data_IF_186307271930
#
_entry.id   IF_186307271930
#
_cell.length_a   1.000
_cell.length_b   1.000
_cell.length_c   1.000
_cell.angle_alpha   90.00
_cell.angle_beta   90.00
_cell.angle_gamma   90.00
#
_symmetry.space_group_name_H-M   'P 1'
#
loop_
_entity.id
_entity.type
_entity.pdbx_description
1 polymer ?
#
# COMPACT_ATOMS: atom_id res chain seq x y z
N UNK A 1 -15.49 18.63 39.90
CA UNK A 1 -14.36 18.47 38.71
C UNK A 1 -13.84 17.33 38.58
N UNK A 2 -14.10 16.54 37.28
CA UNK A 2 -13.91 15.66 36.97
C UNK A 2 -12.96 16.13 36.18
N UNK A 3 -11.78 15.55 36.09
CA UNK A 3 -10.63 14.91 35.71
C UNK A 3 -10.74 15.12 34.38
N UNK A 4 -10.53 15.92 33.03
CA UNK A 4 -10.92 16.00 32.04
C UNK A 4 -9.27 15.07 31.27
N UNK A 5 -9.96 13.82 31.09
CA UNK A 5 -9.21 12.84 30.46
C UNK A 5 -8.07 12.97 29.53
N UNK A 6 -7.54 13.75 29.17
CA UNK A 6 -6.41 14.27 28.12
C UNK A 6 -6.10 13.10 27.40
N UNK A 7 -6.76 12.13 27.13
CA UNK A 7 -6.09 11.27 25.96
C UNK A 7 -5.28 12.21 25.21
N UNK A 8 -4.08 12.28 25.37
CA UNK A 8 -2.77 13.30 24.60
C UNK A 8 -3.11 12.28 23.21
N UNK A 9 -2.84 13.00 22.12
CA UNK A 9 -2.72 12.46 20.40
C UNK A 9 -1.68 11.87 21.11
N UNK A 10 -1.40 10.87 20.86
CA UNK A 10 0.18 10.25 20.16
C UNK A 10 0.41 10.59 19.10
N UNK A 11 1.71 11.10 18.76
CA UNK A 11 2.40 12.00 18.04
C UNK A 11 3.44 11.16 17.68
N UNK A 12 3.68 11.39 16.40
CA UNK A 12 5.07 10.35 16.22
C UNK A 12 6.56 11.64 16.28
N UNK A 13 6.94 11.50 16.81
CA UNK A 13 8.21 12.46 17.09
C UNK A 13 9.33 12.58 15.97
N UNK A 14 9.67 10.84 15.77
CA UNK A 14 10.64 10.81 14.29
C UNK A 14 9.97 9.40 14.32
N UNK A 15 10.19 10.14 12.75
CA UNK A 15 9.64 9.13 11.70
C UNK A 15 10.87 8.12 10.93
N UNK A 16 11.23 6.61 11.27
CA UNK A 16 12.36 6.27 10.33
C UNK A 16 12.56 6.56 8.90
N UNK A 17 13.56 6.90 8.59
CA UNK A 17 13.75 7.07 6.87
C UNK A 17 13.12 6.27 5.74
N UNK A 18 12.90 4.92 6.40
CA UNK A 18 12.46 3.95 5.79
C UNK A 18 11.22 3.96 5.26
N UNK A 19 10.34 4.60 6.50
CA UNK A 19 8.69 4.84 6.67
C UNK A 19 8.36 5.83 5.77
N UNK A 20 9.25 6.72 6.45
CA UNK A 20 9.01 8.23 5.61
C UNK A 20 9.07 8.00 3.75
N UNK A 21 9.76 7.34 3.49
CA UNK A 21 10.21 6.85 1.75
C UNK A 21 9.42 6.25 1.39
N UNK A 22 9.10 5.19 2.12
CA UNK A 22 8.45 4.01 1.49
C UNK A 22 6.81 4.75 1.10
N UNK A 23 6.60 4.97 2.32
CA UNK A 23 4.64 5.23 2.54
C UNK A 23 4.49 7.10 1.75
N UNK A 24 5.67 7.70 1.88
CA UNK A 24 5.38 8.78 1.32
C UNK A 24 5.81 9.30 0.14
N UNK A 25 6.18 8.40 -0.58
CA UNK A 25 7.03 8.07 -1.97
C UNK A 25 6.86 7.36 -2.83
N UNK A 26 7.64 6.37 -3.27
CA UNK A 26 7.94 4.73 -3.42
C UNK A 26 6.20 4.51 -3.61
N UNK A 27 5.48 4.31 -2.38
CA UNK A 27 4.38 3.22 -2.63
C UNK A 27 2.87 4.38 -3.71
N UNK A 28 2.95 6.05 -3.12
CA UNK A 28 2.12 6.48 -4.12
C UNK A 28 2.16 6.73 -5.56
N UNK A 29 3.64 6.60 -5.51
CA UNK A 29 4.01 6.56 -7.19
C UNK A 29 3.84 5.03 -7.90
N UNK A 30 3.99 4.14 -7.52
CA UNK A 30 3.76 2.71 -7.39
C UNK A 30 2.30 2.81 -8.02
N UNK A 31 1.52 2.74 -6.85
CA UNK A 31 -0.15 2.52 -6.95
C UNK A 31 -0.08 3.84 -8.33
N UNK A 32 0.18 4.73 -8.42
CA UNK A 32 -0.66 5.96 -9.59
C UNK A 32 0.23 4.67 -11.03
N UNK A 33 1.43 4.36 -10.97
CA UNK A 33 1.88 3.62 -12.00
C UNK A 33 0.92 2.76 -12.44
N UNK A 34 0.77 1.76 -11.54
CA UNK A 34 -0.45 0.68 -11.18
C UNK A 34 -1.86 1.23 -12.37
N UNK A 35 -2.34 2.18 -11.60
CA UNK A 35 -3.65 3.17 -12.49
C UNK A 35 -3.32 3.05 -14.01
N UNK A 36 -2.43 4.15 -14.21
CA UNK A 36 -1.65 4.17 -15.49
C UNK A 36 -1.85 3.06 -16.20
N UNK A 37 -1.48 1.91 -15.78
CA UNK A 37 -1.09 0.45 -17.07
C UNK A 37 -2.90 0.17 -16.89
N UNK A 38 -3.08 0.29 -15.94
CA UNK A 38 -5.01 -0.22 -15.67
C UNK A 38 -6.05 0.30 -17.17
N UNK A 39 -5.68 1.71 -16.97
CA UNK A 39 -6.69 2.50 -17.63
C UNK A 39 -5.89 2.88 -18.96
N UNK A 40 -4.54 3.15 -18.88
CA UNK A 40 -4.34 3.85 -20.57
C UNK A 40 -3.72 2.30 -21.53
N UNK A 41 -3.36 1.46 -20.73
CA UNK A 41 -2.68 0.38 -21.10
C UNK A 41 -3.40 -1.13 -21.18
N UNK A 42 -4.93 -1.18 -21.11
CA UNK A 42 -5.69 -2.47 -20.94
C UNK A 42 -4.88 -3.83 -21.97
N UNK A 43 -4.68 -3.57 -22.94
CA UNK A 43 -4.05 -4.69 -23.56
C UNK A 43 -2.71 -5.13 -23.03
N UNK A 44 -1.65 -4.26 -22.48
CA UNK A 44 -0.66 -4.71 -22.37
C UNK A 44 -0.59 -5.15 -21.15
N UNK A 45 -1.47 -4.98 -19.63
CA UNK A 45 -2.00 -4.90 -18.30
C UNK A 45 -2.07 -6.51 -18.36
N UNK A 46 -3.77 -7.01 -19.32
CA UNK A 46 -4.06 -8.26 -19.44
C UNK A 46 -2.50 -9.57 -20.05
N UNK A 47 -1.70 -9.01 -21.34
CA UNK A 47 -1.02 -9.69 -21.48
C UNK A 47 -0.10 -10.04 -20.61
N UNK A 48 0.15 -8.76 -20.09
CA UNK A 48 1.74 -9.34 -18.93
C UNK A 48 1.21 -9.95 -17.92
N UNK A 49 -0.42 -10.08 -17.02
CA UNK A 49 -1.20 -10.55 -16.03
C UNK A 49 -1.59 -12.18 -16.41
N UNK A 50 -1.65 -12.07 -17.82
CA UNK A 50 -2.12 -13.80 -18.25
C UNK A 50 -2.13 -14.07 -19.73
N UNK A 51 -0.41 -14.23 -19.98
CA UNK A 51 -0.53 -13.75 -21.79
C UNK A 51 -1.52 -14.88 -22.59
N UNK A 52 -1.85 -16.19 -21.73
CA UNK A 52 -2.16 -17.10 -22.85
C UNK A 52 -4.12 -17.31 -22.49
N UNK A 53 -4.70 -15.95 -21.85
CA UNK A 53 -5.95 -16.05 -21.58
C UNK A 53 -6.37 -14.14 -21.74
N UNK A 54 -4.93 -13.39 -22.46
CA UNK A 54 -5.63 -12.22 -22.92
C UNK A 54 -6.34 -11.97 -23.94
N UNK A 55 -6.92 -11.24 -24.48
CA UNK A 55 -7.50 -10.97 -25.57
C UNK A 55 -6.74 -11.02 -26.63
N UNK A 56 -7.00 -11.32 -27.96
CA UNK A 56 -5.48 -10.51 -29.33
C UNK A 56 -5.92 -9.10 -29.12
N UNK A 57 -4.64 -8.96 -29.95
CA UNK A 57 -4.55 -7.78 -29.85
C UNK A 57 -4.90 -6.93 -31.36
N UNK A 58 -5.92 -8.31 -32.51
CA UNK A 58 -6.57 -7.66 -33.47
C UNK A 58 -8.05 -7.89 -32.86
N UNK A 59 -8.50 -8.48 -32.09
CA UNK A 59 -10.04 -8.42 -31.60
C UNK A 59 -9.93 -7.29 -30.58
N UNK A 60 -9.13 -6.41 -29.88
CA UNK A 60 -8.93 -5.96 -28.73
C UNK A 60 -9.63 -6.28 -27.49
N UNK A 61 -9.70 -5.46 -26.32
CA UNK A 61 -10.13 -5.85 -24.98
C UNK A 61 -11.83 -5.84 -25.19
N UNK A 62 -12.46 -6.45 -24.71
CA UNK A 62 -13.75 -6.24 -24.53
C UNK A 62 -14.19 -4.97 -23.71
N UNK A 63 -15.26 -4.38 -24.16
CA UNK A 63 -15.79 -3.12 -23.40
C UNK A 63 -16.22 -3.30 -22.31
N UNK A 64 -16.91 -4.33 -21.44
CA UNK A 64 -16.28 -4.61 -20.26
C UNK A 64 -15.71 -4.84 -19.53
N UNK A 65 -14.40 -5.31 -20.08
CA UNK A 65 -13.14 -5.78 -19.34
C UNK A 65 -12.49 -3.89 -19.22
N UNK A 66 -12.58 -3.11 -20.29
CA UNK A 66 -12.05 -1.87 -20.54
C UNK A 66 -12.32 -1.20 -19.12
N UNK A 67 -14.13 -1.19 -18.96
CA UNK A 67 -14.98 -0.60 -17.98
C UNK A 67 -14.13 -1.15 -16.47
N UNK A 68 -14.43 -2.07 -16.26
CA UNK A 68 -13.85 -2.79 -15.39
C UNK A 68 -12.07 -2.40 -14.38
N UNK A 69 -11.37 -2.29 -16.18
CA UNK A 69 -10.06 -2.18 -16.03
C UNK A 69 -10.07 -0.62 -15.50
N UNK A 70 -10.80 0.47 -16.08
CA UNK A 70 -11.02 1.70 -15.63
C UNK A 70 -11.50 1.95 -14.46
N UNK A 71 -12.02 1.15 -13.74
CA UNK A 71 -12.77 1.34 -12.19
C UNK A 71 -11.74 1.08 -11.64
N UNK A 72 -10.80 0.34 -11.91
CA UNK A 72 -9.79 -0.21 -11.29
C UNK A 72 -8.24 0.89 -11.20
N UNK A 73 -8.59 1.31 -12.22
CA UNK A 73 -7.57 1.79 -12.25
C UNK A 73 -7.97 3.70 -12.14
N UNK A 74 -8.98 3.92 -11.19
CA UNK A 74 -9.72 4.98 -10.72
C UNK A 74 -9.42 4.71 -9.30
N UNK A 75 -9.80 3.48 -9.14
CA UNK A 75 -9.58 2.82 -7.22
C UNK A 75 -7.85 3.03 -6.98
N UNK A 76 -7.18 2.82 -8.03
CA UNK A 76 -5.77 2.59 -7.52
C UNK A 76 -5.57 4.29 -7.91
N UNK A 77 -5.98 5.07 -8.36
CA UNK A 77 -5.62 6.77 -8.58
C UNK A 77 -5.99 7.38 -7.05
N UNK A 78 -7.03 6.39 -6.61
CA UNK A 78 -7.70 7.08 -5.23
C UNK A 78 -6.75 7.09 -3.96
N UNK A 79 -6.57 5.59 -3.84
CA UNK A 79 -5.49 4.48 -3.24
C UNK A 79 -4.20 5.89 -2.56
N UNK A 80 -3.91 5.99 -3.88
CA UNK A 80 -2.56 6.77 -4.39
C UNK A 80 -2.53 8.10 -3.44
N UNK A 81 -4.08 8.55 -3.91
CA UNK A 81 -4.26 10.45 -3.63
C UNK A 81 -4.53 9.87 -1.80
N UNK A 82 -5.17 9.18 -1.44
CA UNK A 82 -5.56 9.13 -0.05
C UNK A 82 -4.14 9.17 0.69
N UNK A 83 -3.37 7.92 0.25
CA UNK A 83 -2.44 7.89 1.13
C UNK A 83 -1.44 9.01 1.10
N UNK A 84 -0.87 9.04 -0.42
CA UNK A 84 -0.11 10.57 -0.09
C UNK A 84 -0.69 11.55 0.97
N UNK A 85 -1.51 11.87 0.49
CA UNK A 85 -2.10 13.21 1.23
C UNK A 85 -2.80 12.99 2.64
N UNK A 86 -3.13 12.10 3.18
CA UNK A 86 -3.64 11.50 4.70
C UNK A 86 -2.64 11.19 5.23
N UNK A 87 -1.51 10.84 4.96
CA UNK A 87 0.13 10.44 5.98
C UNK A 87 0.93 11.65 5.57
N UNK A 88 0.46 12.91 5.18
CA UNK A 88 1.12 13.96 4.99
C UNK A 88 0.48 14.94 5.61
N UNK A 89 -0.92 14.87 6.15
CA UNK A 89 -1.66 15.83 6.88
C UNK A 89 -1.47 15.51 8.28
N UNK A 90 -1.15 14.65 8.54
CA UNK A 90 -0.89 14.12 9.93
C UNK A 90 0.44 13.61 10.52
N UNK A 91 0.63 13.83 11.58
CA UNK A 91 1.89 13.26 12.46
C UNK A 91 0.95 12.59 13.91
N UNK A 92 -0.35 12.02 13.78
CA UNK A 92 -1.23 11.52 14.84
C UNK A 92 -0.84 10.01 14.18
N UNK A 93 0.03 9.32 15.18
CA UNK A 93 0.16 7.81 15.42
C UNK A 93 -0.85 7.15 15.12
N UNK A 94 -2.43 7.28 15.50
CA UNK A 94 -3.53 6.52 15.68
C UNK A 94 -3.99 6.90 14.12
N UNK A 95 -3.78 8.13 13.36
CA UNK A 95 -4.48 7.96 12.04
C UNK A 95 -3.61 6.95 11.45
N UNK A 96 -2.28 7.36 11.40
CA UNK A 96 -1.03 6.25 10.47
C UNK A 96 -1.41 5.08 10.50
N UNK A 97 -1.71 4.56 11.94
CA UNK A 97 -1.96 2.65 11.97
C UNK A 97 -2.91 2.19 11.78
N UNK A 98 -4.33 3.51 11.87
CA UNK A 98 -5.94 3.07 11.00
C UNK A 98 -5.75 2.98 9.64
N UNK A 99 -5.14 4.46 8.99
CA UNK A 99 -5.07 3.93 7.23
C UNK A 99 -4.42 3.01 7.19
N UNK A 100 -3.16 2.55 7.61
CA UNK A 100 -1.75 1.56 7.24
C UNK A 100 -2.73 0.15 7.35
N UNK A 101 -3.55 -0.16 8.49
CA UNK A 101 -4.11 -1.18 8.40
C UNK A 101 -5.19 -1.37 7.90
N UNK A 102 -5.77 -0.12 7.39
CA UNK A 102 -7.19 -0.49 6.01
C UNK A 102 -6.33 -1.13 5.13
N UNK A 103 -5.27 -0.49 4.67
CA UNK A 103 -4.47 -0.39 3.44
C UNK A 103 -3.78 -2.02 3.82
N UNK A 104 -3.34 -2.74 4.52
CA UNK A 104 -2.72 -4.04 4.57
C UNK A 104 -3.92 -5.01 4.75
N UNK A 105 -5.40 -4.68 4.50
CA UNK A 105 -6.23 -5.55 4.84
C UNK A 105 -6.51 -5.37 2.82
N UNK A 106 -6.42 -4.40 2.20
CA UNK A 106 -6.30 -4.30 0.76
C UNK A 106 -4.87 -5.28 0.50
N UNK A 107 -4.11 -5.29 0.46
CA UNK A 107 -2.64 -5.79 0.08
C UNK A 107 -3.24 -7.58 0.15
N UNK A 108 -4.03 -8.06 1.06
CA UNK A 108 -3.82 -9.35 1.00
C UNK A 108 -5.27 -9.82 0.53
N UNK A 109 -5.94 -8.79 0.32
CA UNK A 109 -7.30 -8.46 -1.07
C UNK A 109 -6.60 -8.85 -2.15
N UNK A 110 -5.68 -7.90 -2.95
CA UNK A 110 -4.72 -7.73 -3.42
C UNK A 110 -3.80 -9.02 -4.07
N UNK A 111 -2.93 -9.79 -3.09
CA UNK A 111 -2.59 -11.05 -3.20
C UNK A 111 -3.52 -12.01 -3.27
N UNK A 112 -4.60 -11.83 -3.01
CA UNK A 112 -5.72 -12.65 -3.32
C UNK A 112 -5.88 -13.43 -4.77
N UNK A 113 -6.26 -11.42 -5.40
CA UNK A 113 -6.46 -11.42 -6.62
C UNK A 113 -6.14 -11.96 -7.56
N UNK A 114 -4.72 -12.60 -7.31
CA UNK A 114 -3.77 -13.35 -8.64
C UNK A 114 -4.13 -15.09 -8.02
N UNK A 115 -4.71 -15.19 -7.04
CA UNK A 115 -4.94 -16.71 -6.91
C UNK A 115 -4.76 -17.64 -7.94
N UNK A 116 -5.95 -17.38 -8.93
CA UNK A 116 -6.24 -18.29 -10.27
C UNK A 116 -4.93 -18.19 -11.25
N UNK A 117 -3.96 -17.35 -10.87
CA UNK A 117 -2.59 -17.95 -11.26
C UNK A 117 -1.79 -19.12 -10.56
N UNK A 118 -2.55 -19.43 -9.63
CA UNK A 118 -1.77 -20.72 -9.37
C UNK A 118 -0.75 -20.23 -8.35
N UNK A 119 0.52 -21.51 -7.67
CA UNK A 119 1.05 -21.13 -6.78
C UNK A 119 2.86 -20.88 -7.50
N UNK A 120 2.62 -21.02 -9.16
CA UNK A 120 3.55 -20.14 -9.83
C UNK A 120 3.60 -18.96 -9.80
N UNK A 121 2.57 -18.13 -9.87
CA UNK A 121 2.82 -16.86 -9.68
C UNK A 121 2.61 -16.41 -8.68
N UNK A 122 3.11 -17.11 -7.60
CA UNK A 122 3.43 -16.24 -6.14
C UNK A 122 4.58 -16.40 -6.28
N UNK A 123 5.51 -18.25 -6.40
CA UNK A 123 6.38 -18.58 -5.70
C UNK A 123 7.72 -18.60 -6.93
N UNK A 124 7.44 -18.29 -8.08
CA UNK A 124 8.64 -18.33 -9.19
C UNK A 124 8.63 -17.41 -9.85
N UNK A 125 9.36 -16.33 -8.39
CA UNK A 125 10.05 -15.05 -8.84
C UNK A 125 11.21 -14.88 -9.66
N UNK A 126 12.13 -16.09 -9.82
CA UNK A 126 12.87 -15.79 -11.25
C UNK A 126 12.20 -15.80 -12.62
N UNK A 127 11.03 -16.32 -12.93
CA UNK A 127 10.22 -16.10 -14.23
C UNK A 127 9.15 -15.15 -14.37
N UNK A 128 9.11 -14.43 -13.33
CA UNK A 128 8.23 -12.82 -13.28
C UNK A 128 8.32 -11.73 -13.95
N UNK A 129 7.30 -11.69 -14.72
CA UNK A 129 7.64 -10.19 -15.70
C UNK A 129 7.49 -8.83 -14.94
N UNK A 130 7.64 -7.68 -15.29
CA UNK A 130 7.27 -6.44 -14.63
C UNK A 130 6.14 -6.49 -14.13
N UNK A 131 4.79 -6.93 -14.44
CA UNK A 131 3.45 -7.04 -13.95
C UNK A 131 2.83 -8.10 -12.66
N UNK A 132 4.18 -9.19 -12.77
CA UNK A 132 4.71 -10.34 -11.35
C UNK A 132 4.97 -9.27 -10.29
N UNK A 133 6.07 -8.89 -10.69
CA UNK A 133 6.91 -7.94 -9.78
C UNK A 133 6.11 -6.55 -8.95
N UNK A 134 4.96 -6.25 -9.94
CA UNK A 134 4.39 -5.42 -9.16
C UNK A 134 3.16 -5.87 -8.18
N UNK A 135 2.55 -7.13 -8.89
CA UNK A 135 1.39 -7.46 -8.34
C UNK A 135 1.78 -8.39 -7.01
N UNK A 136 2.95 -8.99 -6.89
CA UNK A 136 2.96 -10.16 -5.97
C UNK A 136 4.66 -9.43 -4.97
N UNK A 137 5.67 -9.41 -5.81
CA UNK A 137 6.99 -8.91 -5.37
C UNK A 137 6.47 -7.57 -4.13
N UNK A 138 6.20 -6.39 -5.06
CA UNK A 138 5.85 -5.00 -4.23
C UNK A 138 5.33 -5.40 -3.53
N UNK A 139 4.15 -5.68 -3.37
CA UNK A 139 3.06 -6.45 -2.62
C UNK A 139 4.07 -6.86 -1.40
N UNK A 140 4.31 -8.03 -1.02
CA UNK A 140 5.40 -8.76 -0.14
C UNK A 140 5.41 -7.67 0.64
N UNK A 141 6.69 -6.67 -0.06
CA UNK A 141 7.28 -5.60 0.59
C UNK A 141 6.86 -4.82 1.28
N UNK A 142 5.57 -4.09 0.58
CA UNK A 142 4.78 -3.48 1.58
C UNK A 142 4.11 -4.31 2.44
N UNK A 143 3.72 -5.05 2.63
CA UNK A 143 2.67 -5.71 3.22
C UNK A 143 3.77 -6.06 4.72
N UNK A 144 5.10 -6.12 4.41
CA UNK A 144 6.00 -6.25 5.82
C UNK A 144 6.64 -5.44 6.45
N UNK A 145 6.48 -4.29 5.88
CA UNK A 145 6.67 -2.83 5.82
C UNK A 145 5.90 -2.24 6.82
N UNK A 146 4.01 -2.58 6.39
CA UNK A 146 3.23 -2.05 7.22
C UNK A 146 2.96 -2.68 8.05
N UNK A 147 3.60 -4.33 8.41
CA UNK A 147 3.51 -4.45 9.70
C UNK A 147 4.64 -4.61 10.36
N UNK A 148 5.67 -4.28 10.03
CA UNK A 148 6.68 -3.61 10.36
C UNK A 148 5.95 -2.51 11.77
N UNK A 149 5.67 -1.36 10.66
CA UNK A 149 5.38 -0.09 10.98
C UNK A 149 3.65 -0.38 12.21
N UNK A 150 2.97 -1.34 11.62
CA UNK A 150 1.90 -1.51 13.04
C UNK A 150 2.41 -2.20 14.56
N UNK A 151 3.46 -3.16 14.22
CA UNK A 151 4.17 -3.67 14.95
C UNK A 151 4.69 -2.47 16.04
N UNK A 152 5.06 -1.31 15.50
CA UNK A 152 5.95 -0.11 16.26
C UNK A 152 7.35 -0.41 16.22
N UNK A 153 7.73 -1.15 15.02
CA UNK A 153 9.09 -1.16 14.81
C UNK A 153 10.03 0.22 14.30
N UNK A 154 10.63 0.46 15.81
CA UNK A 154 11.64 1.97 15.14
C UNK A 154 10.91 3.17 15.08
N UNK A 155 9.53 3.08 15.74
CA UNK A 155 8.82 4.01 15.78
C UNK A 155 8.99 5.21 17.42
N UNK A 156 9.56 6.34 17.32
CA UNK A 156 9.68 7.15 18.38
C UNK A 156 8.12 7.67 18.38
N UNK A 157 7.20 7.99 19.59
CA UNK A 157 6.24 8.80 19.91
C UNK A 157 6.19 9.55 21.16
N UNK A 158 5.50 10.41 21.06
CA UNK A 158 5.50 11.41 22.19
C UNK A 158 5.41 10.38 23.76
N UNK A 159 4.98 9.73 23.84
CA UNK A 159 4.43 8.79 24.49
C UNK A 159 5.63 8.41 25.28
N UNK A 160 6.80 7.44 24.63
CA UNK A 160 8.37 7.21 24.81
C UNK A 160 9.10 8.58 25.49
N UNK A 161 8.82 9.50 24.43
CA UNK A 161 9.73 10.90 24.97
C UNK A 161 9.28 11.11 26.30
N UNK A 162 7.75 11.40 26.78
CA UNK A 162 7.84 11.92 28.47
C UNK A 162 8.09 10.37 29.23
N UNK A 163 8.07 9.24 28.87
CA UNK A 163 8.58 8.11 29.55
C UNK A 163 9.67 8.13 30.08
N UNK A 164 10.94 8.72 29.04
CA UNK A 164 12.15 8.88 29.06
C UNK A 164 12.47 10.18 30.10
N UNK A 165 11.74 11.04 30.15
CA UNK A 165 11.75 12.44 31.13
C UNK A 165 11.62 11.89 32.21
N UNK A 166 10.64 11.15 32.98
CA UNK A 166 9.69 11.10 33.80
C UNK A 166 10.74 10.27 34.50
N UNK A 167 11.38 9.21 33.76
CA UNK A 167 12.18 8.95 34.98
C UNK A 167 13.80 9.38 34.97
N UNK A 168 14.00 9.81 34.55
CA UNK A 168 15.52 10.89 34.52
C UNK A 168 14.97 11.96 35.78
N UNK A 169 13.99 12.37 35.50
CA UNK A 169 13.24 13.19 36.94
C UNK A 169 13.43 12.26 38.63
N UNK A 170 13.24 11.39 38.47
CA UNK A 170 12.67 10.71 39.03
C UNK A 170 14.32 9.83 40.32
#
# INVERSE_FOLDING_TARGET
MAAENSSSVERITSLPAVYSLFFLWIEPISTVLGAIYAHFLPQLYLELTHAASAPSAVSGVPVGTKVALTQLGNLYLAFAIIEALVLRSTNDLGVWRVLLLGLLIGDFGHLYSVWELGSEGYWKFWAWNSINWGNVGFVYCVVLIRIAFLCGVGIKSSRDTQEVIRKKTR
#
